data_IF_778056537019
#
_entry.id   IF_778056537019
#
_cell.length_a   1.000
_cell.length_b   1.000
_cell.length_c   1.000
_cell.angle_alpha   90.00
_cell.angle_beta   90.00
_cell.angle_gamma   90.00
#
_symmetry.space_group_name_H-M   'P 1'
#
loop_
_entity.id
_entity.type
_entity.pdbx_description
1 polymer ?
#
# COMPACT_ATOMS: atom_id res chain seq x y z
N UNK A 1 26.80 -19.36 -5.12
CA UNK A 1 25.60 -18.70 -4.76
C UNK A 1 24.72 -18.61 -5.94
N UNK A 2 23.49 -19.06 -5.84
CA UNK A 2 22.96 -19.29 -6.81
C UNK A 2 22.24 -17.56 -6.98
N UNK A 3 22.42 -17.93 -8.56
CA UNK A 3 22.24 -16.19 -9.55
C UNK A 3 20.98 -15.73 -8.71
N UNK A 4 21.09 -13.84 -8.20
CA UNK A 4 19.27 -13.73 -7.96
C UNK A 4 18.53 -13.98 -8.80
N UNK A 5 17.36 -14.44 -8.70
CA UNK A 5 16.70 -14.00 -9.54
C UNK A 5 16.06 -12.87 -10.19
N UNK A 6 15.78 -12.30 -11.56
CA UNK A 6 15.11 -11.21 -12.01
C UNK A 6 14.17 -11.02 -12.66
N UNK A 7 13.18 -10.35 -12.64
CA UNK A 7 11.88 -10.47 -13.49
C UNK A 7 12.15 -10.48 -14.82
N UNK A 8 10.80 -11.26 -15.62
CA UNK A 8 11.49 -11.68 -16.85
C UNK A 8 10.90 -10.79 -18.27
N UNK A 9 10.00 -9.41 -17.68
CA UNK A 9 9.87 -9.05 -18.35
C UNK A 9 9.32 -7.55 -17.86
N UNK A 10 9.10 -6.19 -19.25
CA UNK A 10 9.17 -4.81 -18.86
C UNK A 10 7.62 -5.05 -18.11
N UNK A 11 6.81 -5.96 -18.68
CA UNK A 11 5.41 -5.77 -17.87
C UNK A 11 5.40 -6.10 -16.43
N UNK A 12 6.10 -7.44 -16.47
CA UNK A 12 6.05 -7.84 -15.23
C UNK A 12 6.70 -6.60 -14.13
N UNK A 13 7.62 -6.36 -14.41
CA UNK A 13 8.72 -5.22 -13.77
C UNK A 13 7.50 -4.28 -13.31
N UNK A 14 6.54 -3.77 -13.93
CA UNK A 14 5.84 -2.62 -13.66
C UNK A 14 4.24 -3.10 -13.15
N UNK A 15 3.86 -4.40 -13.43
CA UNK A 15 2.59 -5.16 -12.57
C UNK A 15 3.05 -5.41 -11.32
N UNK A 16 4.15 -6.01 -11.33
CA UNK A 16 4.67 -6.11 -9.77
C UNK A 16 5.10 -5.41 -9.03
N UNK A 17 5.56 -4.31 -9.19
CA UNK A 17 5.71 -2.43 -8.51
C UNK A 17 4.52 -2.13 -8.37
N UNK A 18 3.72 -2.14 -9.55
CA UNK A 18 2.74 -1.31 -9.21
C UNK A 18 1.98 -2.03 -8.01
N UNK A 19 1.48 -3.36 -7.71
CA UNK A 19 0.85 -4.27 -7.60
C UNK A 19 1.52 -4.35 -5.74
N UNK A 20 2.67 -3.62 -5.87
CA UNK A 20 3.22 -3.38 -4.07
C UNK A 20 2.92 -2.13 -3.83
N UNK A 21 1.94 -1.13 -4.51
CA UNK A 21 1.61 0.51 -3.99
C UNK A 21 -0.12 0.02 -3.98
N UNK A 22 -0.28 -0.13 -4.79
CA UNK A 22 -1.82 -1.04 -5.23
C UNK A 22 -2.21 -1.57 -3.76
N UNK A 23 -2.92 -1.15 -2.85
CA UNK A 23 -3.54 -2.22 -2.14
C UNK A 23 -4.44 -1.35 -1.53
N UNK A 24 -4.82 -2.04 -0.07
CA UNK A 24 -6.11 -1.49 0.76
C UNK A 24 -5.95 0.11 0.74
N UNK A 25 -4.99 0.51 0.70
CA UNK A 25 -5.00 2.11 0.81
C UNK A 25 -4.95 3.16 0.15
N UNK A 26 -5.21 2.76 -1.23
CA UNK A 26 -6.15 2.87 -2.27
C UNK A 26 -7.77 2.86 -2.95
N UNK A 27 -7.97 1.85 -2.44
CA UNK A 27 -9.60 1.06 -2.07
C UNK A 27 -10.10 2.29 -0.76
N UNK A 28 -9.30 1.92 0.23
CA UNK A 28 -10.08 2.29 1.36
C UNK A 28 -9.79 3.85 1.59
N UNK A 29 -8.13 4.01 2.34
CA UNK A 29 -8.02 5.13 2.74
C UNK A 29 -7.76 6.20 2.10
N UNK A 30 -7.50 6.41 0.96
CA UNK A 30 -7.82 7.45 -0.16
C UNK A 30 -9.13 8.04 -0.46
N UNK A 31 -10.02 7.42 -0.38
CA UNK A 31 -11.48 7.38 -0.75
C UNK A 31 -11.87 8.55 0.56
N UNK A 32 -11.50 7.52 1.92
CA UNK A 32 -11.72 7.92 3.15
C UNK A 32 -10.98 9.52 3.23
N UNK A 33 -9.75 9.73 3.16
CA UNK A 33 -9.20 11.00 3.36
C UNK A 33 -9.54 11.90 2.28
N UNK A 34 -10.20 11.24 0.73
CA UNK A 34 -10.67 12.49 -0.35
C UNK A 34 -12.32 12.91 0.73
N UNK A 35 -12.65 12.15 1.09
CA UNK A 35 -14.30 12.33 1.75
C UNK A 35 -14.25 13.53 2.64
N UNK A 36 -12.98 13.25 3.93
CA UNK A 36 -12.57 14.63 4.74
C UNK A 36 -12.19 15.69 4.21
N UNK A 37 -11.52 15.66 2.97
CA UNK A 37 -10.84 16.71 2.43
C UNK A 37 -11.55 17.39 1.73
N UNK A 38 -12.56 17.60 0.93
CA UNK A 38 -13.35 18.37 0.23
C UNK A 38 -12.95 17.62 -1.33
N UNK A 39 -13.11 16.24 -1.65
CA UNK A 39 -12.97 15.14 -2.48
C UNK A 39 -12.19 15.78 -3.65
N UNK A 40 -12.63 16.77 -4.59
CA UNK A 40 -11.73 17.12 -5.81
C UNK A 40 -9.81 17.87 -5.66
N UNK A 41 -11.04 18.70 -4.73
CA UNK A 41 -9.53 19.74 -4.04
C UNK A 41 -8.53 19.04 -3.65
N UNK A 42 -8.75 18.03 -2.53
CA UNK A 42 -7.92 17.10 -2.08
C UNK A 42 -7.11 16.37 -3.20
N UNK A 43 -7.89 15.91 -4.08
CA UNK A 43 -7.60 15.12 -5.41
C UNK A 43 -6.21 15.31 -6.13
N UNK A 44 -6.45 17.52 -6.11
CA UNK A 44 -5.37 18.01 -7.32
C UNK A 44 -4.25 18.24 -6.29
N UNK A 45 -4.54 18.47 -4.86
CA UNK A 45 -3.36 18.79 -3.91
C UNK A 45 -2.54 17.46 -4.42
N UNK A 46 -2.90 16.37 -3.77
CA UNK A 46 -2.50 14.87 -3.86
C UNK A 46 -1.31 14.61 -4.65
N UNK A 47 -2.61 14.81 -6.10
CA UNK A 47 -1.59 15.08 -7.69
C UNK A 47 -0.26 15.76 -7.53
N UNK A 48 0.07 16.85 -7.16
CA UNK A 48 1.22 17.70 -6.92
C UNK A 48 1.66 16.77 -6.12
N UNK A 49 1.48 16.46 -4.37
CA UNK A 49 2.35 15.65 -3.90
C UNK A 49 3.24 14.66 -4.17
N UNK A 50 2.49 13.85 -5.01
CA UNK A 50 3.11 12.68 -5.64
C UNK A 50 4.25 13.06 -6.82
N UNK A 51 3.98 14.15 -7.26
CA UNK A 51 5.03 15.17 -7.96
C UNK A 51 6.07 15.47 -7.23
N UNK A 52 6.31 15.85 -6.35
CA UNK A 52 6.82 16.77 -5.88
C UNK A 52 7.49 15.60 -4.68
N UNK A 53 6.93 14.54 -3.67
CA UNK A 53 7.37 13.85 -2.93
C UNK A 53 7.74 12.51 -3.44
N UNK A 54 6.12 11.91 -4.19
CA UNK A 54 6.22 10.15 -4.43
C UNK A 54 6.78 10.18 -5.89
N UNK A 55 6.90 11.15 -6.74
CA UNK A 55 8.02 9.99 -7.42
C UNK A 55 9.65 10.39 -7.53
N UNK A 56 10.08 11.37 -6.71
CA UNK A 56 11.56 11.95 -6.62
C UNK A 56 11.80 10.77 -5.23
N UNK A 57 11.34 10.21 -3.99
CA UNK A 57 11.13 8.85 -3.28
C UNK A 57 11.57 7.92 -4.07
N UNK A 58 10.61 7.34 -4.94
CA UNK A 58 10.39 6.31 -5.70
C UNK A 58 11.65 6.04 -6.18
N UNK A 59 12.17 7.03 -7.39
CA UNK A 59 13.12 6.78 -7.87
C UNK A 59 14.41 6.62 -7.01
N UNK A 60 14.59 7.08 -5.52
CA UNK A 60 15.53 7.38 -5.02
C UNK A 60 15.80 5.73 -4.21
N UNK A 61 14.92 5.39 -3.92
CA UNK A 61 14.56 3.64 -3.75
C UNK A 61 15.17 2.77 -4.62
N UNK A 62 14.69 3.00 -6.12
CA UNK A 62 14.93 1.99 -7.68
C UNK A 62 16.66 2.60 -7.47
N UNK A 63 17.03 3.65 -7.41
CA UNK A 63 18.91 3.63 -7.74
C UNK A 63 19.36 2.93 -6.79
N UNK A 64 19.24 3.03 -5.72
CA UNK A 64 19.76 2.29 -4.61
C UNK A 64 19.52 0.77 -4.68
N UNK A 65 18.55 -0.08 -4.84
CA UNK A 65 18.14 -1.30 -5.49
C UNK A 65 18.65 -1.48 -6.42
N UNK A 66 18.42 -1.33 -7.76
CA UNK A 66 19.43 -1.63 -9.14
C UNK A 66 20.41 -1.59 -8.88
N UNK A 67 21.32 -0.41 -8.93
CA UNK A 67 23.15 -0.17 -8.29
C UNK A 67 23.50 -1.54 -7.88
N UNK A 68 22.59 -1.92 -6.45
CA UNK A 68 23.54 -2.83 -5.31
C UNK A 68 23.16 -3.94 -5.82
N UNK A 69 21.43 -4.57 -6.82
CA UNK A 69 21.41 -5.39 -6.66
C UNK A 69 21.54 -7.05 -5.95
N UNK A 70 21.38 -5.95 -4.23
CA UNK A 70 20.77 -6.88 -3.30
C UNK A 70 20.01 -6.46 -2.22
N UNK A 71 19.52 -7.31 -1.11
CA UNK A 71 18.32 -7.19 -0.19
C UNK A 71 19.10 -5.69 -0.07
N UNK A 72 18.15 -4.85 0.72
CA UNK A 72 17.69 -3.61 1.22
C UNK A 72 19.01 -3.17 2.45
N UNK A 73 19.00 -4.06 3.23
CA UNK A 73 20.62 -3.56 4.26
C UNK A 73 21.65 -3.71 3.45
N UNK A 74 21.85 -4.60 2.84
CA UNK A 74 23.22 -4.50 1.85
C UNK A 74 23.38 -3.48 0.81
N UNK A 75 22.31 -3.08 0.40
CA UNK A 75 22.44 -2.11 -0.69
C UNK A 75 22.46 -1.05 -0.22
N UNK A 76 22.33 -0.44 1.07
CA UNK A 76 22.72 0.84 1.18
C UNK A 76 24.30 0.68 2.13
N UNK A 77 24.33 -0.28 2.55
CA UNK A 77 25.67 -0.64 2.77
C UNK A 77 26.79 -0.56 2.03
N UNK A 78 26.83 -1.36 0.68
CA UNK A 78 27.66 -1.66 -0.34
C UNK A 78 27.86 0.30 -0.91
N UNK A 79 26.40 0.70 -1.06
CA UNK A 79 26.57 2.16 -1.99
C UNK A 79 26.87 2.77 -0.93
N UNK A 80 27.24 3.07 0.54
CA UNK A 80 27.60 4.14 1.28
C UNK A 80 28.78 3.23 1.75
N UNK A 81 29.67 2.15 1.29
CA UNK A 81 30.94 1.73 1.76
C UNK A 81 30.43 1.92 2.71
N UNK A 82 30.04 1.62 3.76
CA UNK A 82 30.06 1.69 5.51
C UNK A 82 28.61 0.66 5.71
N UNK A 83 28.86 0.02 6.94
CA UNK A 83 28.07 -1.16 7.82
C UNK A 83 27.20 -0.31 8.49
N UNK A 84 27.26 0.92 8.61
CA UNK A 84 26.06 1.59 9.38
C UNK A 84 25.17 2.12 8.63
N UNK A 85 25.52 2.77 7.16
CA UNK A 85 24.00 2.56 5.80
C UNK A 85 23.31 1.31 6.16
N UNK A 86 23.70 -0.09 6.29
CA UNK A 86 22.79 -0.88 6.30
C UNK A 86 21.81 -0.96 7.46
N UNK A 87 22.02 -0.37 8.45
CA UNK A 87 20.55 -0.18 8.91
C UNK A 87 19.38 0.60 8.81
N UNK A 88 19.28 1.68 7.88
CA UNK A 88 18.17 2.13 7.06
C UNK A 88 17.73 1.08 6.44
N UNK A 89 18.17 0.16 5.85
CA UNK A 89 17.50 -0.80 4.79
C UNK A 89 17.19 -1.73 5.84
N UNK A 90 17.93 -2.06 6.93
CA UNK A 90 17.11 -3.00 7.94
C UNK A 90 15.87 -2.54 8.51
N UNK A 91 15.73 -1.33 8.72
CA UNK A 91 14.78 -0.50 9.59
C UNK A 91 13.14 -0.83 8.65
N UNK A 92 14.26 -0.18 7.27
CA UNK A 92 12.83 -0.52 6.12
C UNK A 92 12.30 -1.87 6.46
N UNK A 93 12.92 -2.99 5.80
CA UNK A 93 12.82 -4.58 6.15
C UNK A 93 12.22 -5.09 7.33
N UNK A 94 12.33 -4.04 8.37
CA UNK A 94 11.76 -4.26 10.05
C UNK A 94 10.13 -3.74 10.02
N UNK A 95 9.97 -2.47 9.37
CA UNK A 95 8.79 -1.77 9.08
C UNK A 95 8.67 -2.53 8.24
N UNK A 96 8.24 -3.22 7.19
CA UNK A 96 7.49 -4.24 6.34
C UNK A 96 6.97 -5.19 6.66
N UNK A 97 7.96 -6.02 7.54
CA UNK A 97 7.68 -7.35 8.46
C UNK A 97 6.33 -6.75 9.64
N UNK A 98 6.15 -6.20 10.25
CA UNK A 98 5.25 -5.15 11.11
C UNK A 98 3.76 -4.99 10.57
N UNK A 99 4.13 -4.27 9.46
CA UNK A 99 3.30 -3.95 8.24
C UNK A 99 2.27 -5.10 8.24
N UNK A 100 3.31 -6.15 7.35
CA UNK A 100 2.52 -7.33 7.13
C UNK A 100 1.33 -8.30 8.31
N UNK A 101 2.23 -8.21 9.63
CA UNK A 101 1.41 -8.81 10.64
C UNK A 101 0.55 -8.00 11.09
N UNK A 102 0.24 -6.86 10.66
CA UNK A 102 -0.90 -5.93 11.40
C UNK A 102 -2.26 -6.18 9.74
N UNK A 103 -0.99 -6.14 8.52
CA UNK A 103 -2.23 -5.98 7.15
C UNK A 103 -2.91 -7.03 7.24
N UNK A 104 -2.32 -8.19 7.60
CA UNK A 104 -2.92 -9.32 7.51
C UNK A 104 -4.01 -9.89 8.14
N UNK A 105 -4.14 -8.99 9.30
CA UNK A 105 -5.72 -8.87 9.90
C UNK A 105 -6.67 -8.74 9.22
N UNK A 106 -6.24 -7.16 8.73
CA UNK A 106 -7.34 -6.70 7.81
C UNK A 106 -8.06 -7.55 6.74
N UNK A 107 -6.84 -8.04 6.15
CA UNK A 107 -6.47 -8.95 4.80
C UNK A 107 -7.67 -10.01 5.20
N UNK A 108 -7.56 -10.67 6.36
CA UNK A 108 -8.15 -12.03 6.81
C UNK A 108 -9.65 -11.73 6.69
N UNK A 109 -9.84 -10.20 7.53
CA UNK A 109 -11.46 -9.76 7.26
C UNK A 109 -11.58 -9.70 6.14
N UNK A 110 -11.23 -9.35 5.01
CA UNK A 110 -11.20 -9.32 3.83
C UNK A 110 -12.45 -10.54 3.26
N UNK A 111 -11.03 -11.51 3.51
CA UNK A 111 -10.97 -12.87 3.26
C UNK A 111 -12.91 -13.40 3.46
N UNK A 112 -12.96 -13.41 5.13
CA UNK A 112 -14.59 -13.38 5.82
C UNK A 112 -14.98 -12.59 5.41
N UNK A 113 -15.36 -11.61 4.85
CA UNK A 113 -16.58 -11.19 3.83
C UNK A 113 -16.38 -11.21 2.75
N UNK A 114 -15.24 -11.63 2.01
CA UNK A 114 -15.56 -12.52 0.78
C UNK A 114 -16.70 -13.37 1.00
N UNK A 115 -15.84 -14.77 2.24
CA UNK A 115 -16.72 -15.71 2.36
C UNK A 115 -17.91 -15.86 2.41
N UNK A 116 -18.30 -14.46 3.80
CA UNK A 116 -19.99 -14.58 4.21
C UNK A 116 -20.79 -13.98 2.75
N UNK A 117 -20.05 -13.14 2.40
CA UNK A 117 -20.91 -12.76 0.73
C UNK A 117 -21.39 -13.49 -0.05
N UNK A 118 -20.42 -14.61 -0.61
CA UNK A 118 -21.07 -15.69 -1.33
C UNK A 118 -21.94 -16.46 -0.51
N UNK A 119 -21.83 -16.87 0.74
CA UNK A 119 -23.36 -17.50 1.18
C UNK A 119 -24.07 -16.94 1.91
N UNK A 120 -24.08 -15.25 1.80
CA UNK A 120 -25.40 -14.40 2.13
C UNK A 120 -25.04 -14.10 3.09
N UNK A 121 -24.36 -14.22 3.89
CA UNK A 121 -24.32 -14.18 5.58
C UNK A 121 -23.76 -12.40 5.68
N UNK A 122 -24.20 -11.97 4.94
CA UNK A 122 -23.83 -10.27 5.03
C UNK A 122 -24.86 -9.19 4.55
N UNK A 123 -26.35 -10.18 5.15
CA UNK A 123 -27.34 -8.98 4.93
C UNK A 123 -28.53 -8.70 5.95
N UNK A 124 -29.08 -7.46 6.17
CA UNK A 124 -29.12 -7.31 7.08
C UNK A 124 -29.40 -5.59 6.88
N UNK A 125 -30.34 -5.37 8.60
CA UNK A 125 -30.28 -3.89 8.82
C UNK A 125 -28.89 -3.72 9.25
N UNK A 126 -28.89 -2.27 9.29
CA UNK A 126 -27.48 -1.39 9.32
C UNK A 126 -26.94 -2.19 11.26
N UNK A 127 -27.77 -2.28 11.80
CA UNK A 127 -27.38 -2.65 13.37
C UNK A 127 -26.75 -4.37 13.45
N UNK A 128 -27.60 -5.09 12.31
CA UNK A 128 -26.73 -6.34 12.41
C UNK A 128 -25.68 -6.41 11.64
N UNK A 129 -25.44 -5.47 10.54
CA UNK A 129 -23.91 -5.50 9.95
C UNK A 129 -22.77 -4.78 11.08
N UNK A 130 -23.44 -4.27 11.40
CA UNK A 130 -22.30 -3.68 12.82
C UNK A 130 -21.91 -4.63 13.46
N UNK A 131 -22.91 -4.84 14.21
CA UNK A 131 -22.92 -6.89 15.33
C UNK A 131 -21.85 -7.40 14.82
N UNK A 132 -22.32 -7.99 13.17
CA UNK A 132 -21.45 -8.90 12.80
C UNK A 132 -19.92 -8.75 12.76
N UNK A 133 -19.70 -7.39 12.16
CA UNK A 133 -18.10 -6.98 12.53
C UNK A 133 -17.36 -7.22 13.73
N UNK A 134 -18.41 -6.84 14.66
CA UNK A 134 -18.16 -6.45 16.15
C UNK A 134 -17.27 -7.83 16.60
N UNK A 135 -18.74 -8.73 16.63
CA UNK A 135 -18.59 -10.03 17.28
C UNK A 135 -17.45 -10.81 16.05
N UNK A 136 -17.26 -10.70 14.85
CA UNK A 136 -16.42 -11.40 13.65
C UNK A 136 -14.52 -10.78 14.62
N UNK A 137 -14.36 -9.37 14.77
CA UNK A 137 -12.76 -8.95 15.14
C UNK A 137 -13.29 -9.37 16.47
N UNK A 138 -13.73 -9.58 17.77
CA UNK A 138 -13.43 -9.91 18.89
C UNK A 138 -13.52 -11.16 19.18
N UNK A 139 -13.88 -12.08 18.06
CA UNK A 139 -13.51 -13.39 18.00
C UNK A 139 -12.32 -13.69 18.55
N UNK A 140 -11.16 -14.93 19.71
CA UNK A 140 -10.21 -15.12 19.25
C UNK A 140 -9.33 -15.83 18.31
N UNK A 141 -10.15 -16.86 17.82
CA UNK A 141 -10.04 -17.64 16.90
C UNK A 141 -10.13 -17.36 14.99
N UNK A 142 -11.09 -16.98 15.09
CA UNK A 142 -11.75 -16.75 13.41
C UNK A 142 -10.91 -15.94 12.76
N UNK A 143 -10.81 -14.37 13.48
CA UNK A 143 -9.91 -13.55 12.50
C UNK A 143 -8.71 -13.83 12.85
N UNK A 144 -7.75 -14.27 13.73
CA UNK A 144 -6.28 -15.12 13.43
C UNK A 144 -6.08 -16.11 12.94
N UNK A 145 -7.08 -17.25 12.94
CA UNK A 145 -6.81 -17.98 11.41
C UNK A 145 -6.80 -17.69 10.14
N UNK A 146 -8.18 -16.38 9.87
CA UNK A 146 -8.11 -15.80 8.57
C UNK A 146 -6.86 -15.18 7.91
N UNK A 147 -5.71 -14.40 9.40
CA UNK A 147 -5.58 -13.89 9.05
C UNK A 147 -3.87 -14.32 8.94
N UNK A 148 -3.58 -15.83 9.53
CA UNK A 148 -2.61 -16.64 9.37
C UNK A 148 -2.70 -17.15 8.13
N UNK A 149 -3.73 -17.51 7.68
CA UNK A 149 -4.70 -17.93 6.90
C UNK A 149 -4.04 -17.64 5.00
N UNK A 150 -3.81 -15.83 5.27
CA UNK A 150 -3.77 -14.85 4.37
C UNK A 150 -2.19 -14.92 3.85
N UNK A 151 -1.17 -14.86 5.31
CA UNK A 151 0.17 -15.09 5.50
C UNK A 151 0.54 -16.33 4.61
N UNK A 152 -0.08 -17.06 5.17
CA UNK A 152 0.20 -18.85 4.06
C UNK A 152 -0.23 -18.70 2.48
N UNK A 153 -1.24 -17.97 2.31
CA UNK A 153 -1.79 -17.95 0.92
C UNK A 153 -0.73 -16.93 0.16
N UNK A 154 0.06 -15.62 0.93
CA UNK A 154 1.33 -15.18 0.32
C UNK A 154 2.21 -15.69 0.47
N UNK A 155 2.57 -16.65 1.22
CA UNK A 155 3.98 -17.42 1.50
C UNK A 155 4.10 -18.40 0.20
N UNK A 156 2.95 -19.02 -0.23
CA UNK A 156 2.69 -19.76 -1.28
C UNK A 156 3.00 -19.05 -2.84
N UNK A 157 3.38 -18.47 -3.06
CA UNK A 157 3.02 -17.17 -4.40
C UNK A 157 5.29 -16.65 -3.84
N UNK A 158 5.27 -15.95 -2.78
CA UNK A 158 6.76 -16.09 -2.30
C UNK A 158 7.68 -16.91 -2.72
N UNK A 159 7.47 -18.26 -2.33
CA UNK A 159 8.60 -19.25 -1.61
C UNK A 159 8.74 -19.70 -3.57
N UNK A 160 8.33 -19.73 -4.22
CA UNK A 160 7.41 -20.13 -5.98
C UNK A 160 9.20 -18.70 -6.73
N UNK A 161 9.49 -18.18 -5.85
CA UNK A 161 10.25 -16.85 -6.26
C UNK A 161 9.81 -15.61 -7.13
N UNK A 162 10.74 -14.65 -7.51
CA UNK A 162 10.47 -13.49 -8.31
C UNK A 162 9.63 -14.34 -9.60
N UNK A 163 10.52 -14.49 -10.51
CA UNK A 163 9.92 -14.54 -11.91
C UNK A 163 8.61 -15.88 -12.21
N UNK A 164 8.45 -16.84 -11.40
CA UNK A 164 7.76 -17.70 -11.18
C UNK A 164 6.59 -17.76 -10.43
N UNK A 165 6.50 -17.18 -8.87
CA UNK A 165 5.77 -16.27 -8.14
C UNK A 165 5.16 -15.32 -8.44
N UNK A 166 5.90 -14.15 -7.83
CA UNK A 166 5.82 -12.74 -7.96
C UNK A 166 5.36 -12.52 -8.96
N UNK A 167 6.07 -12.63 -9.94
CA UNK A 167 5.76 -11.89 -11.69
C UNK A 167 4.67 -12.25 -12.11
N UNK A 168 4.29 -13.95 -12.04
CA UNK A 168 3.12 -14.04 -12.43
C UNK A 168 2.18 -13.90 -11.93
N UNK A 169 2.54 -14.31 -10.83
CA UNK A 169 1.04 -13.59 -9.61
C UNK A 169 0.35 -12.06 -10.16
N UNK A 170 1.40 -11.28 -10.13
CA UNK A 170 1.01 -10.17 -10.07
C UNK A 170 0.73 -9.96 -12.06
N UNK A 171 0.81 -10.69 -12.78
CA UNK A 171 0.27 -10.19 -14.00
C UNK A 171 -1.24 -11.17 -14.00
N UNK A 172 -1.56 -11.51 -13.35
CA UNK A 172 -2.48 -12.36 -13.24
C UNK A 172 -3.83 -12.03 -12.10
N UNK A 173 -3.20 -11.46 -11.10
CA UNK A 173 -4.03 -10.68 -9.79
C UNK A 173 -4.08 -8.94 -10.83
N UNK A 174 -3.41 -8.19 -10.98
CA UNK A 174 -3.71 -7.05 -11.08
C UNK A 174 -4.42 -6.38 -12.10
N UNK A 175 -4.57 -7.22 -13.79
CA UNK A 175 -5.36 -6.76 -14.35
C UNK A 175 -6.79 -7.40 -13.69
N UNK A 176 -6.85 -8.18 -13.52
CA UNK A 176 -8.43 -9.12 -12.37
C UNK A 176 -8.31 -7.61 -11.83
N UNK A 177 -7.75 -7.67 -10.65
CA UNK A 177 -8.08 -6.49 -9.73
C UNK A 177 -8.89 -5.10 -11.06
N UNK A 178 -8.24 -4.64 -11.59
CA UNK A 178 -8.74 -3.42 -12.27
C UNK A 178 -10.32 -4.00 -13.16
N UNK A 179 -10.18 -4.86 -13.70
CA UNK A 179 -11.66 -5.06 -14.41
C UNK A 179 -12.90 -5.58 -13.53
N UNK A 180 -12.35 -5.65 -11.89
CA UNK A 180 -13.54 -6.42 -10.83
C UNK A 180 -13.99 -4.15 -10.56
N UNK A 181 -12.86 -3.77 -10.23
CA UNK A 181 -12.56 -1.94 -10.49
C UNK A 181 -13.48 -1.53 -11.38
N UNK A 182 -13.25 -1.71 -12.29
CA UNK A 182 -13.72 -0.90 -13.45
C UNK A 182 -15.68 -1.43 -13.13
N UNK A 183 -15.87 -2.60 -13.31
CA UNK A 183 -17.47 -3.20 -13.31
C UNK A 183 -17.56 -2.57 -12.19
N UNK A 184 -17.58 -2.72 -11.20
CA UNK A 184 -18.31 -2.29 -9.98
C UNK A 184 -18.36 -0.42 -9.68
N UNK A 185 -17.28 0.30 -10.99
CA UNK A 185 -17.44 1.28 -10.94
C UNK A 185 -18.47 2.05 -12.17
N UNK A 186 -18.92 0.95 -13.20
CA UNK A 186 -19.64 1.55 -13.51
C UNK A 186 -20.98 0.81 -13.03
N UNK A 187 -21.16 -0.07 -12.27
CA UNK A 187 -22.61 -0.56 -11.50
C UNK A 187 -22.91 1.09 -10.17
N UNK A 188 -21.73 1.53 -9.90
CA UNK A 188 -22.45 2.25 -8.86
C UNK A 188 -22.54 3.74 -9.51
N UNK A 189 -21.90 4.08 -10.81
CA UNK A 189 -22.26 5.33 -11.21
C UNK A 189 -23.68 4.88 -11.95
N UNK A 190 -23.87 4.20 -12.47
CA UNK A 190 -25.64 3.60 -12.73
C UNK A 190 -26.72 4.30 -12.03
N UNK A 191 -26.33 4.42 -10.90
CA UNK A 191 -27.20 4.04 -9.88
C UNK A 191 -27.73 5.85 -9.44
N UNK A 192 -29.25 5.52 -9.39
CA UNK A 192 -30.05 7.10 -9.30
C UNK A 192 -29.56 7.98 -8.20
N UNK A 193 -28.67 9.06 -8.45
CA UNK A 193 -28.51 10.32 -7.57
C UNK A 193 -26.40 10.39 -7.71
N UNK A 194 -26.31 9.22 -8.04
CA UNK A 194 -24.78 9.26 -8.10
C UNK A 194 -23.76 10.03 -8.29
N UNK A 195 -24.60 10.88 -9.78
CA UNK A 195 -23.87 12.45 -10.08
C UNK A 195 -23.28 13.06 -8.94
N UNK A 196 -23.78 13.22 -7.77
CA UNK A 196 -22.99 14.07 -7.01
C UNK A 196 -22.01 13.64 -6.43
N UNK A 197 -21.89 11.99 -6.42
CA UNK A 197 -20.68 11.60 -5.97
C UNK A 197 -19.40 11.66 -7.39
N UNK A 198 -19.95 11.88 -8.41
CA UNK A 198 -18.94 12.06 -9.67
C UNK A 198 -19.01 14.21 -9.39
N UNK A 199 -19.81 14.48 -9.35
CA UNK A 199 -19.27 16.03 -9.34
C UNK A 199 -18.27 16.37 -7.91
N UNK A 200 -18.37 15.37 -7.04
CA UNK A 200 -17.90 15.33 -5.60
C UNK A 200 -15.96 15.14 -6.02
N UNK A 201 -16.05 14.07 -6.60
CA UNK A 201 -14.73 14.10 -7.44
C UNK A 201 -13.94 14.48 -8.26
N UNK A 202 -14.81 15.46 -9.00
CA UNK A 202 -14.55 16.10 -10.40
C UNK A 202 -14.46 17.84 -9.71
N UNK A 203 -15.00 17.99 -9.26
CA UNK A 203 -15.59 19.80 -8.83
C UNK A 203 -15.01 19.87 -8.34
N UNK A 204 -13.62 20.75 -7.91
CA UNK A 204 -13.29 21.12 -6.55
C UNK A 204 -13.38 22.40 -6.01
N UNK A 205 -13.79 21.87 -4.95
CA UNK A 205 -14.40 23.49 -3.86
C UNK A 205 -12.95 23.58 -3.09
N UNK A 206 -12.05 24.56 -3.33
CA UNK A 206 -11.05 25.22 -2.50
C UNK A 206 -11.41 25.82 -1.01
N UNK A 207 -12.71 26.35 -0.85
CA UNK A 207 -13.19 26.74 0.58
C UNK A 207 -13.03 26.06 1.47
N UNK A 208 -12.70 24.86 1.17
CA UNK A 208 -12.70 23.88 2.23
C UNK A 208 -11.17 23.13 2.63
N UNK A 209 -10.51 24.15 1.76
CA UNK A 209 -8.50 23.17 1.48
C UNK A 209 -8.27 24.38 2.63
N UNK A 210 -7.23 23.79 4.36
CA UNK A 210 -6.66 24.38 4.49
C UNK A 210 -5.13 23.87 4.88
N UNK A 211 -4.19 24.18 5.96
CA UNK A 211 -3.32 23.48 6.08
C UNK A 211 -2.89 22.15 6.42
N UNK A 212 -4.17 21.27 7.09
CA UNK A 212 -4.40 20.22 7.47
C UNK A 212 -4.50 19.50 6.02
N UNK A 213 -5.45 19.76 5.24
CA UNK A 213 -5.73 18.97 3.86
C UNK A 213 -3.95 19.07 3.48
N UNK A 214 -3.63 19.85 3.01
CA UNK A 214 -2.23 19.97 2.41
C UNK A 214 -1.19 18.87 3.12
N UNK A 215 -1.27 18.89 4.21
CA UNK A 215 -0.39 18.07 5.26
C UNK A 215 -0.60 16.39 5.23
N UNK A 216 -2.11 16.27 5.28
CA UNK A 216 -2.74 15.29 5.11
C UNK A 216 -2.70 14.46 3.40
N UNK A 217 -2.84 15.01 2.21
CA UNK A 217 -2.48 14.61 1.19
C UNK A 217 -0.84 14.63 0.72
N UNK A 218 -0.22 15.20 1.49
CA UNK A 218 1.54 14.84 1.53
C UNK A 218 1.80 13.33 2.24
N UNK A 219 1.01 12.95 3.20
CA UNK A 219 1.09 12.19 4.02
C UNK A 219 0.21 11.02 3.51
N UNK A 220 -0.83 11.09 2.54
CA UNK A 220 -1.40 10.03 1.77
C UNK A 220 -0.61 10.11 0.58
N UNK A 221 0.48 10.47 -0.09
CA UNK A 221 0.76 10.70 -1.20
C UNK A 221 2.41 9.57 -0.53
N UNK A 222 2.21 9.80 0.54
CA UNK A 222 4.01 9.38 0.90
C UNK A 222 3.73 7.71 1.63
N UNK A 223 2.33 7.39 1.99
CA UNK A 223 1.67 6.04 2.29
C UNK A 223 1.48 5.01 0.98
N UNK A 224 0.83 5.72 0.23
CA UNK A 224 -0.12 4.92 -1.29
C UNK A 224 1.60 4.48 -2.36
N UNK A 225 2.69 5.66 -2.01
CA UNK A 225 3.78 4.97 -2.67
C UNK A 225 4.88 3.26 -2.06
N UNK A 226 4.50 3.06 -0.49
CA UNK A 226 5.04 2.48 0.23
C UNK A 226 6.92 3.01 1.05
N UNK A 227 7.05 4.56 0.27
CA UNK A 227 8.13 4.53 0.80
C UNK A 227 8.60 4.64 2.21
N UNK A 228 10.00 4.36 2.08
CA UNK A 228 10.95 3.93 3.24
C UNK A 228 10.23 2.40 4.25
N UNK A 229 9.62 1.86 3.38
CA UNK A 229 9.30 0.17 3.57
C UNK A 229 10.52 -0.33 2.86
N UNK A 230 11.28 -0.21 2.24
CA UNK A 230 12.17 -0.78 1.86
C UNK A 230 12.36 -1.89 0.39
N UNK A 231 10.66 -1.55 0.26
CA UNK A 231 9.48 -2.75 -0.91
C UNK A 231 10.44 -2.04 -2.30
N UNK A 232 10.15 -0.95 -2.58
CA UNK A 232 10.98 -0.31 -3.72
C UNK A 232 12.26 -0.66 -4.37
N UNK A 233 12.77 -0.41 -2.91
CA UNK A 233 14.56 -1.20 -3.24
C UNK A 233 14.84 -2.33 -3.18
N UNK A 234 13.73 -3.02 -2.78
CA UNK A 234 14.00 -4.52 -2.69
C UNK A 234 13.50 -5.25 -3.89
N UNK A 235 12.23 -4.46 -4.47
CA UNK A 235 12.00 -4.52 -6.44
C UNK A 235 12.66 -4.01 -7.04
N UNK A 236 13.40 -2.84 -7.03
CA UNK A 236 14.45 -2.45 -7.92
C UNK A 236 15.70 -3.44 -8.06
N UNK A 237 16.27 -3.97 -7.07
CA UNK A 237 17.04 -4.83 -6.89
C UNK A 237 16.74 -6.18 -7.49
N UNK A 238 16.16 -5.82 -8.41
CA UNK A 238 15.67 -7.50 -9.36
C UNK A 238 15.44 -6.92 -11.04
N UNK A 239 15.68 -5.49 -11.00
CA UNK A 239 15.47 -4.52 -12.56
C UNK A 239 16.59 -5.12 -12.83
N UNK A 240 16.26 -5.35 -14.59
CA UNK A 240 17.74 -5.22 -15.29
C UNK A 240 18.10 -3.57 -15.74
N UNK A 241 19.77 -3.87 -16.04
CA UNK A 241 19.95 -2.99 -16.18
C UNK A 241 19.61 -2.11 -17.72
N UNK A 242 18.85 -2.33 -18.45
CA UNK A 242 18.01 -1.93 -19.33
C UNK A 242 16.87 -1.48 -19.36
N UNK A 243 15.92 -1.52 -17.61
CA UNK A 243 14.81 -0.89 -17.10
C UNK A 243 15.20 0.76 -16.94
N UNK A 244 14.54 1.68 -17.81
CA UNK A 244 14.47 2.75 -17.46
C UNK A 244 13.34 3.12 -16.11
N UNK A 245 14.04 3.77 -15.27
CA UNK A 245 13.75 4.05 -13.91
C UNK A 245 12.38 4.90 -13.88
N UNK A 246 12.84 6.31 -14.36
CA UNK A 246 12.02 7.11 -14.42
C UNK A 246 11.03 7.04 -15.28
N UNK A 247 10.87 6.27 -16.04
CA UNK A 247 9.64 5.50 -17.18
C UNK A 247 8.79 4.50 -16.06
N UNK A 248 9.63 3.83 -15.65
CA UNK A 248 8.74 2.88 -14.60
C UNK A 248 8.07 3.53 -13.38
N UNK A 249 8.65 3.98 -12.85
CA UNK A 249 8.14 4.95 -12.12
C UNK A 249 6.92 5.46 -12.50
N UNK A 250 7.24 6.83 -13.14
CA UNK A 250 5.98 7.56 -13.37
C UNK A 250 4.60 6.45 -13.88
N UNK A 251 5.45 5.37 -14.73
CA UNK A 251 3.89 4.32 -15.04
C UNK A 251 3.23 3.76 -13.71
N UNK A 252 4.19 3.26 -12.85
CA UNK A 252 3.78 2.71 -11.25
C UNK A 252 3.01 3.80 -10.79
N UNK A 253 3.46 5.26 -10.93
CA UNK A 253 2.54 6.74 -9.70
C UNK A 253 0.97 6.69 -10.94
N UNK A 254 1.10 6.62 -12.09
CA UNK A 254 -0.08 7.15 -12.95
C UNK A 254 -1.19 5.58 -12.45
N UNK A 255 -0.35 4.28 -12.63
CA UNK A 255 -1.70 2.89 -12.29
C UNK A 255 -1.99 3.31 -10.75
N UNK A 256 -1.09 3.76 -9.94
CA UNK A 256 -1.88 3.81 -8.32
C UNK A 256 -3.00 4.93 -8.32
N UNK A 257 -2.21 6.03 -9.19
CA UNK A 257 -3.47 7.31 -8.79
C UNK A 257 -4.87 6.75 -9.51
N UNK A 258 -4.59 6.38 -10.83
CA UNK A 258 -6.00 5.93 -11.35
C UNK A 258 -6.98 4.90 -10.76
N UNK A 259 -5.92 3.86 -10.04
CA UNK A 259 -6.83 2.89 -9.03
C UNK A 259 -7.56 3.60 -7.76
N UNK A 260 -6.62 4.45 -7.20
CA UNK A 260 -7.01 5.78 -6.06
C UNK A 260 -8.56 6.24 -6.68
N UNK A 261 -8.40 6.91 -7.95
CA UNK A 261 -9.46 7.99 -8.21
C UNK A 261 -10.73 6.84 -8.78
N UNK A 262 -10.13 5.88 -9.39
CA UNK A 262 -11.42 4.98 -9.55
C UNK A 262 -12.24 4.32 -8.67
N UNK A 263 -11.41 3.43 -7.29
CA UNK A 263 -11.92 3.57 -5.97
C UNK A 263 -12.60 4.44 -5.66
N UNK A 264 -12.25 5.82 -5.44
CA UNK A 264 -13.14 7.19 -5.17
C UNK A 264 -14.71 7.01 -6.13
N UNK A 265 -14.48 6.50 -7.57
CA UNK A 265 -16.13 6.53 -8.53
C UNK A 265 -16.28 5.41 -7.63
N UNK A 266 -15.99 4.14 -7.39
CA UNK A 266 -16.73 3.18 -7.11
C UNK A 266 -17.83 3.61 -5.89
N UNK A 267 -17.09 4.28 -4.65
CA UNK A 267 -17.41 5.12 -3.39
C UNK A 267 -18.34 5.70 -3.33
N UNK A 268 -18.27 6.91 -3.62
CA UNK A 268 -18.82 7.92 -3.71
C UNK A 268 -20.17 7.99 -4.44
N UNK A 269 -20.42 7.35 -5.86
CA UNK A 269 -21.49 7.21 -6.06
C UNK A 269 -22.89 6.45 -5.61
N UNK A 270 -21.87 5.76 -5.08
CA UNK A 270 -23.04 4.29 -4.30
C UNK A 270 -22.89 5.04 -3.21
N UNK A 271 -22.22 5.74 -2.41
CA UNK A 271 -22.76 6.27 -1.05
C UNK A 271 -23.42 7.36 -0.99
N UNK A 272 -23.57 8.52 -1.81
CA UNK A 272 -24.04 9.35 -2.33
C UNK A 272 -25.52 9.07 -2.68
N UNK A 273 -25.42 8.00 -3.49
CA UNK A 273 -27.01 7.74 -3.85
C UNK A 273 -27.98 7.26 -2.60
N UNK A 274 -27.49 6.63 -1.81
CA UNK A 274 -28.64 6.98 -0.32
C UNK A 274 -28.38 7.60 0.62
N UNK A 275 -27.70 8.82 0.27
CA UNK A 275 -27.33 10.17 0.85
C UNK A 275 -26.54 9.27 2.35
N UNK A 276 -25.17 8.52 2.28
CA UNK A 276 -25.00 8.21 3.47
C UNK A 276 -23.22 8.97 2.68
N UNK A 277 -22.75 9.57 4.20
CA UNK A 277 -21.54 10.42 3.90
C UNK A 277 -20.32 8.85 4.14
N UNK A 278 -19.31 8.89 3.24
CA UNK A 278 -18.18 7.72 3.26
C UNK A 278 -17.06 8.75 4.13
N UNK A 279 -17.24 8.88 5.15
CA UNK A 279 -16.13 9.40 6.27
C UNK A 279 -15.64 9.10 7.62
N UNK A 280 -16.33 7.13 7.14
CA UNK A 280 -15.63 6.95 8.68
C UNK A 280 -14.49 5.66 8.24
N UNK A 281 -13.52 5.72 8.78
CA UNK A 281 -12.42 5.05 8.62
C UNK A 281 -12.28 3.53 8.23
N UNK A 282 -11.27 2.63 9.04
CA UNK A 282 -11.85 1.15 8.83
C UNK A 282 -13.10 0.43 8.89
N UNK A 283 -14.15 1.03 8.98
CA UNK A 283 -15.39 0.66 9.31
C UNK A 283 -16.69 1.20 8.06
N UNK A 284 -15.60 1.94 6.89
CA UNK A 284 -16.38 2.07 6.15
C UNK A 284 -16.16 1.03 5.20
N UNK A 285 -15.47 0.01 5.32
CA UNK A 285 -15.39 -1.48 4.03
C UNK A 285 -16.30 -2.02 4.94
N UNK A 286 -16.63 -2.19 6.32
CA UNK A 286 -17.11 -3.47 6.84
C UNK A 286 -18.21 -3.29 7.03
N UNK A 287 -18.50 -2.44 7.45
CA UNK A 287 -19.84 -1.85 8.19
C UNK A 287 -20.78 -0.81 7.07
N UNK A 288 -19.85 0.35 6.27
CA UNK A 288 -20.85 1.23 5.77
C UNK A 288 -20.87 0.48 4.36
N UNK A 289 -19.99 0.57 3.56
CA UNK A 289 -20.18 -0.16 2.37
C UNK A 289 -21.01 -1.69 1.94
N UNK A 290 -21.10 -2.23 3.16
CA UNK A 290 -22.07 -3.33 2.82
C UNK A 290 -23.92 -2.75 3.02
N UNK A 291 -23.39 -1.83 4.22
CA UNK A 291 -25.36 -1.33 4.02
C UNK A 291 -25.06 0.03 2.65
N UNK A 292 -24.51 0.44 1.80
CA UNK A 292 -24.58 1.06 0.99
C UNK A 292 -24.75 0.22 0.19
N UNK A 293 -24.31 -0.76 -0.50
CA UNK A 293 -24.85 -1.78 -1.62
C UNK A 293 -26.02 -2.41 -1.27
N UNK A 294 -26.40 -2.66 -0.38
CA UNK A 294 -28.01 -3.54 -0.05
C UNK A 294 -29.39 -2.44 -0.37
N UNK A 295 -28.64 -0.73 0.17
CA UNK A 295 -29.58 -0.28 -0.31
C UNK A 295 -29.99 0.77 -1.42
N UNK A 296 -28.55 0.68 -1.89
CA UNK A 296 -28.22 1.16 -3.47
C UNK A 296 -28.84 0.14 -4.41
N UNK A 297 -28.88 -1.21 -4.22
CA UNK A 297 -29.20 -1.87 -4.92
C UNK A 297 -30.56 -2.92 -4.24
N UNK A 298 -31.22 -2.59 -3.62
CA UNK A 298 -32.20 -2.99 -3.03
C UNK A 298 -33.19 -3.45 -4.23
N UNK A 299 -33.65 -2.85 -4.87
CA UNK A 299 -34.40 -3.48 -5.82
C UNK A 299 -33.59 -3.97 -7.11
N UNK A 300 -32.59 -4.64 -6.94
CA UNK A 300 -31.78 -5.61 -7.84
C UNK A 300 -30.93 -6.37 -6.54
N UNK A 301 -31.50 -7.41 -5.95
CA UNK A 301 -31.15 -7.86 -4.98
C UNK A 301 -29.80 -8.96 -5.58
N UNK A 302 -30.18 -9.90 -7.27
CA UNK A 302 -29.30 -10.55 -7.49
C UNK A 302 -27.91 -9.35 -8.04
N UNK A 303 -27.87 -7.94 -8.39
CA UNK A 303 -27.32 -7.39 -8.97
C UNK A 303 -26.27 -7.23 -7.39
N UNK A 304 -26.98 -6.54 -6.45
CA UNK A 304 -26.33 -6.05 -4.76
C UNK A 304 -25.80 -7.27 -4.35
N UNK A 305 -26.05 -8.71 -4.43
CA UNK A 305 -25.65 -9.68 -4.11
C UNK A 305 -24.06 -9.93 -4.91
N UNK A 306 -24.06 -9.61 -6.32
CA UNK A 306 -23.31 -10.04 -7.45
C UNK A 306 -22.00 -8.89 -6.78
N UNK A 307 -22.57 -7.32 -6.89
CA UNK A 307 -21.50 -6.35 -6.49
C UNK A 307 -20.68 -6.47 -5.07
N UNK A 308 -21.28 -6.90 -4.24
CA UNK A 308 -20.72 -7.38 -2.43
C UNK A 308 -19.91 -8.61 -2.63
N UNK A 309 -20.22 -9.44 -3.42
CA UNK A 309 -18.96 -11.02 -3.80
C UNK A 309 -17.72 -10.18 -4.67
N UNK A 310 -18.07 -9.24 -5.65
CA UNK A 310 -16.87 -8.53 -6.94
C UNK A 310 -16.12 -8.29 -5.72
N UNK A 311 -17.03 -6.98 -4.50
CA UNK A 311 -15.72 -5.70 -4.10
C UNK A 311 -15.09 -6.29 -2.96
N UNK A 312 -15.68 -7.56 -2.53
CA UNK A 312 -14.57 -8.19 -1.07
C UNK A 312 -13.64 -9.03 -2.03
N UNK A 313 -13.85 -9.69 -3.34
CA UNK A 313 -12.95 -9.90 -4.01
C UNK A 313 -11.60 -9.14 -4.69
N UNK A 314 -12.14 -7.98 -4.51
CA UNK A 314 -11.28 -7.16 -5.60
C UNK A 314 -10.58 -6.86 -4.16
N UNK A 315 -10.97 -6.04 -3.07
CA UNK A 315 -10.33 -6.42 -1.49
C UNK A 315 -8.88 -6.84 -1.24
N UNK A 316 -9.48 -8.33 -1.52
CA UNK A 316 -8.76 -9.80 -1.31
C UNK A 316 -7.38 -9.53 -2.30
N UNK A 317 -8.14 -9.39 -3.69
CA UNK A 317 -6.70 -9.00 -4.75
C UNK A 317 -5.58 -7.94 -4.49
N UNK A 318 -6.04 -6.91 -4.21
CA UNK A 318 -5.38 -5.60 -3.71
C UNK A 318 -4.18 -6.32 -1.88
N UNK A 319 -5.78 -6.90 -1.79
CA UNK A 319 -4.67 -6.59 -0.54
C UNK A 319 -3.40 -7.94 -0.13
N UNK A 320 -3.77 -8.99 -1.40
CA UNK A 320 -2.77 -9.86 -1.64
C UNK A 320 -1.49 -9.67 -2.22
N UNK A 321 -1.82 -8.43 -3.49
CA UNK A 321 -0.22 -7.71 -4.35
C UNK A 321 0.40 -7.09 -3.11
N UNK A 322 -0.12 -6.34 -2.33
CA UNK A 322 0.29 -5.89 -1.51
C UNK A 322 1.47 -6.67 -0.40
N UNK A 323 0.33 -7.55 0.11
CA UNK A 323 1.47 -8.76 1.25
C UNK A 323 2.41 -9.53 0.45
N UNK A 324 2.24 -9.48 -1.18
CA UNK A 324 3.66 -10.84 -1.59
C UNK A 324 4.74 -10.11 -1.84
N UNK A 325 4.67 -8.46 -1.24
CA UNK A 325 5.69 -7.43 -1.86
C UNK A 325 6.17 -7.19 -0.27
N UNK A 326 5.29 -6.95 0.69
CA UNK A 326 6.25 -6.92 1.94
C UNK A 326 7.14 -8.36 2.44
N UNK A 327 6.19 -9.71 1.85
CA UNK A 327 6.75 -10.93 2.70
C UNK A 327 7.79 -11.44 1.52
N UNK A 328 8.03 -10.61 0.15
CA UNK A 328 10.05 -10.59 -0.31
C UNK A 328 10.45 -9.90 0.31
N UNK A 329 10.15 -8.68 0.59
CA UNK A 329 11.34 -8.03 1.43
C UNK A 329 11.89 -8.58 2.68
N UNK A 330 10.89 -9.05 3.77
CA UNK A 330 11.74 -10.03 4.79
C UNK A 330 12.59 -10.96 4.27
N UNK A 331 11.72 -12.12 3.35
CA UNK A 331 12.39 -13.22 2.49
C UNK A 331 13.50 -13.16 2.48
N UNK A 332 13.72 -11.73 1.20
CA UNK A 332 14.80 -11.94 1.03
C UNK A 332 15.91 -11.63 1.66
N UNK A 333 15.90 -9.94 2.99
CA UNK A 333 16.45 -10.07 3.59
C UNK A 333 17.04 -11.17 4.50
N UNK A 334 16.15 -12.25 4.35
CA UNK A 334 16.76 -13.32 5.95
C UNK A 334 17.40 -14.79 4.88
N UNK A 335 16.80 -14.72 3.73
CA UNK A 335 17.58 -16.18 2.88
C UNK A 335 19.47 -15.36 2.56
N UNK A 336 19.61 -14.20 2.36
CA UNK A 336 20.60 -13.30 1.87
C UNK A 336 21.73 -13.32 3.00
N UNK A 337 21.09 -12.71 3.82
CA UNK A 337 22.14 -12.30 5.05
C UNK A 337 22.21 -13.84 6.08
N UNK A 338 21.58 -15.14 6.17
CA UNK A 338 21.67 -15.82 6.81
C UNK A 338 22.20 -16.67 6.22
N UNK A 339 22.52 -16.65 4.55
CA UNK A 339 22.88 -17.49 3.43
C UNK A 339 22.42 -18.98 3.67
N UNK A 340 20.99 -19.01 3.62
CA UNK A 340 19.83 -20.48 3.61
C UNK A 340 19.27 -20.28 2.39
N UNK A 341 18.45 -21.61 2.11
CA UNK A 341 17.83 -21.46 1.17
C UNK A 341 16.48 -20.71 0.99
N UNK A 342 15.72 -19.83 -0.17
CA UNK A 342 15.00 -19.04 0.11
C UNK A 342 13.76 -19.65 0.33
N UNK A 343 13.34 -21.14 0.52
CA UNK A 343 12.31 -21.29 1.06
C UNK A 343 12.53 -21.55 2.47
N UNK A 344 13.56 -21.42 3.36
CA UNK A 344 13.43 -21.29 4.60
C UNK A 344 13.44 -20.13 4.83
N UNK A 345 14.20 -19.17 3.93
CA UNK A 345 13.48 -17.72 4.78
C UNK A 345 12.40 -17.38 4.66
N UNK A 346 11.74 -17.99 3.28
CA UNK A 346 9.94 -17.56 3.26
C UNK A 346 9.64 -18.43 5.09
N UNK A 347 9.96 -19.32 4.84
CA UNK A 347 8.99 -19.69 6.68
C UNK A 347 9.30 -19.18 7.88
N UNK A 348 10.38 -18.58 7.84
CA UNK A 348 11.07 -17.50 8.92
C UNK A 348 10.38 -16.54 8.93
N UNK A 349 10.02 -15.80 7.66
CA UNK A 349 9.44 -14.58 7.49
C UNK A 349 7.97 -14.88 7.80
N UNK A 350 7.07 -16.41 7.50
CA UNK A 350 5.38 -16.41 7.50
C UNK A 350 5.42 -16.47 8.76
N UNK A 351 6.34 -17.17 9.91
CA UNK A 351 6.06 -17.49 11.30
C UNK A 351 6.45 -16.38 11.90
N UNK A 352 6.87 -15.55 11.67
CA UNK A 352 7.66 -13.99 12.22
C UNK A 352 6.01 -12.87 12.37
N UNK A 353 5.61 -12.94 10.73
CA UNK A 353 4.43 -12.35 10.50
C UNK A 353 3.25 -12.68 11.33
N UNK A 354 3.62 -14.30 11.18
CA UNK A 354 1.86 -14.73 11.87
C UNK A 354 2.41 -14.29 13.25
N UNK A 355 3.15 -14.72 13.87
CA UNK A 355 2.93 -14.11 15.10
C UNK A 355 2.58 -12.44 15.94
N UNK A 356 3.18 -11.97 14.84
CA UNK A 356 2.80 -10.48 15.12
C UNK A 356 0.98 -10.67 14.70
N UNK A 357 0.65 -10.93 13.39
CA UNK A 357 -0.75 -10.84 13.35
C UNK A 357 -1.73 -11.81 14.47
N UNK A 358 -0.97 -12.87 15.04
CA UNK A 358 -1.64 -13.02 16.25
C UNK A 358 -2.12 -12.15 17.55
N UNK A 359 -1.13 -11.32 17.57
CA UNK A 359 -1.21 -10.35 18.50
C UNK A 359 -2.04 -9.20 18.38
N UNK A 360 -1.95 -8.70 17.27
CA UNK A 360 -2.65 -8.01 16.35
C UNK A 360 -3.93 -8.22 16.41
N UNK A 361 -4.81 -9.47 16.11
CA UNK A 361 -6.08 -9.58 15.66
C UNK A 361 -6.41 -10.31 17.43
N UNK A 362 -5.41 -10.56 18.47
CA UNK A 362 -6.26 -11.02 19.78
C UNK A 362 -6.50 -9.14 20.34
N UNK A 363 -5.86 -8.12 19.95
CA UNK A 363 -6.01 -6.89 19.99
C UNK A 363 -7.05 -6.54 20.07
N UNK A 364 -8.08 -7.01 19.04
CA UNK A 364 -9.02 -6.28 18.64
C UNK A 364 -10.15 -6.78 19.13
N UNK A 365 -10.25 -6.98 20.76
CA UNK A 365 -11.32 -6.94 21.32
C UNK A 365 -11.10 -8.66 22.33
N UNK A 366 -10.90 -9.26 21.80
CA UNK A 366 -10.15 -10.61 22.27
C UNK A 366 -9.57 -10.76 23.47
N UNK A 367 -8.73 -9.84 24.30
CA UNK A 367 -7.84 -9.87 24.83
C UNK A 367 -7.44 -8.60 25.05
N UNK A 368 -8.73 -7.75 26.51
CA UNK A 368 -8.86 -6.34 26.54
C UNK A 368 -7.47 -5.78 27.02
N UNK A 369 -7.25 -5.02 26.93
CA UNK A 369 -5.80 -4.18 26.87
C UNK A 369 -4.17 -4.93 26.61
N UNK A 370 -4.42 -5.20 25.37
CA UNK A 370 -3.16 -5.83 24.63
C UNK A 370 -2.87 -4.98 24.06
N UNK A 371 -2.02 -4.01 24.00
CA UNK A 371 -1.58 -2.75 23.60
C UNK A 371 -0.67 -1.98 24.80
N UNK A 372 -0.41 -0.70 24.19
CA UNK A 372 0.56 0.23 25.12
C UNK A 372 -0.53 1.58 24.90
N UNK A 373 -0.38 2.67 25.69
CA UNK A 373 -1.06 3.78 25.42
C UNK A 373 -2.21 4.40 25.46
N UNK A 374 -2.82 2.73 26.13
CA UNK A 374 -4.45 3.52 25.17
C UNK A 374 -4.96 3.00 24.60
N UNK A 375 -4.28 2.36 23.28
CA UNK A 375 -4.34 2.03 22.24
C UNK A 375 -4.09 0.46 21.97
N UNK A 376 -4.84 -0.39 20.99
CA UNK A 376 -4.61 -1.73 20.70
C UNK A 376 -3.81 -1.81 19.83
N UNK A 377 -2.85 -3.45 20.35
CA UNK A 377 -1.73 -3.58 19.47
C UNK A 377 -1.62 -3.17 18.12
N UNK A 378 -2.25 -3.91 17.42
CA UNK A 378 -2.89 -3.52 15.56
C UNK A 378 -2.54 -1.77 15.50
N UNK A 379 -3.61 -1.21 16.51
CA UNK A 379 -3.52 0.38 16.13
C UNK A 379 -1.77 0.91 16.36
N UNK A 380 -1.37 0.59 17.64
CA UNK A 380 -0.39 0.27 17.94
C UNK A 380 1.27 0.40 16.97
N UNK A 381 1.47 -1.26 16.25
CA UNK A 381 1.34 -1.43 15.30
C UNK A 381 2.10 -0.53 13.63
N UNK A 382 0.96 -0.22 13.68
CA UNK A 382 -0.07 1.02 12.20
C UNK A 382 0.84 2.08 12.50
N UNK A 383 0.79 2.82 14.09
CA UNK A 383 0.84 4.08 14.14
C UNK A 383 2.84 4.35 14.41
N UNK A 384 3.44 3.32 14.94
CA UNK A 384 4.94 2.95 15.20
C UNK A 384 5.52 2.99 13.53
N UNK A 385 4.84 2.11 12.89
CA UNK A 385 5.61 2.35 11.07
C UNK A 385 5.06 3.05 10.56
N UNK A 386 3.84 3.84 10.35
CA UNK A 386 3.11 4.85 9.52
C UNK A 386 3.86 6.03 10.11
N UNK A 387 3.96 6.62 11.62
CA UNK A 387 4.11 7.53 11.98
C UNK A 387 5.59 7.76 12.12
N UNK A 388 6.38 6.66 12.37
CA UNK A 388 7.56 7.18 12.91
C UNK A 388 8.69 6.45 11.44
N UNK A 389 8.55 4.88 11.59
CA UNK A 389 9.74 4.19 10.86
C UNK A 389 9.96 5.25 9.50
N UNK A 390 8.53 4.66 8.70
CA UNK A 390 8.90 5.21 7.30
C UNK A 390 9.45 6.38 7.23
N UNK A 391 8.34 7.73 7.49
CA UNK A 391 9.44 8.75 7.85
C UNK A 391 10.23 9.23 7.82
N UNK A 392 11.38 8.62 9.45
CA UNK A 392 12.39 8.53 9.41
C UNK A 392 13.34 7.87 8.52
N UNK A 393 13.37 6.69 8.07
CA UNK A 393 13.49 5.86 6.69
C UNK A 393 14.10 6.55 5.37
N UNK A 394 12.98 7.35 5.25
CA UNK A 394 12.55 8.14 3.92
C UNK A 394 13.46 9.50 3.93
N UNK A 395 13.31 10.02 5.14
CA UNK A 395 14.05 11.36 5.16
C UNK A 395 15.61 10.80 4.95
N UNK A 396 15.95 9.73 5.99
CA UNK A 396 17.75 9.04 5.60
C UNK A 396 18.11 8.80 4.40
N UNK A 397 16.78 8.21 3.70
CA UNK A 397 16.72 7.57 2.27
C UNK A 397 17.51 9.12 0.97
N UNK A 398 16.61 9.80 1.49
CA UNK A 398 16.84 11.41 0.51
C UNK A 398 18.16 11.76 1.03
N UNK A 399 18.36 11.96 2.32
CA UNK A 399 19.87 12.42 2.34
C UNK A 399 20.95 11.34 2.27
N UNK A 400 20.95 10.11 2.09
CA UNK A 400 21.53 9.30 1.70
C UNK A 400 22.07 9.56 0.26
N UNK A 401 21.13 9.58 -0.64
CA UNK A 401 21.46 9.47 -1.65
C UNK A 401 21.73 11.02 -2.05
N UNK A 402 20.93 11.89 -1.51
CA UNK A 402 20.98 13.49 -2.39
C UNK A 402 22.36 14.03 -1.50
N UNK A 403 23.34 13.55 -0.75
CA UNK A 403 23.92 13.86 -0.42
C UNK A 403 25.00 13.53 -0.33
N UNK A 404 24.94 11.94 0.32
CA UNK A 404 26.29 10.96 0.59
C UNK A 404 27.08 10.28 -0.14
N UNK A 405 25.95 9.99 -1.69
CA UNK A 405 26.35 8.67 -2.36
C UNK A 405 27.07 10.09 -3.56
N UNK A 406 27.77 9.29 -4.29
CA UNK A 406 28.52 9.93 -5.12
C UNK A 406 27.61 10.14 -6.09
N UNK A 407 27.37 12.14 -7.01
CA UNK A 407 26.70 12.25 -7.79
C UNK A 407 26.77 11.62 -9.03
N UNK A 408 28.01 10.90 -9.61
CA UNK A 408 28.24 10.07 -10.51
C UNK A 408 26.99 8.71 -10.44
N UNK A 409 27.12 7.97 -9.47
CA UNK A 409 26.39 6.83 -9.47
C UNK A 409 24.90 7.60 -9.57
N UNK A 410 24.63 8.06 -9.00
CA UNK A 410 22.92 8.99 -9.14
C UNK A 410 22.96 9.57 -10.59
N UNK A 411 23.67 9.85 -10.97
CA UNK A 411 23.04 10.59 -12.60
C UNK A 411 23.65 9.16 -13.28
N UNK A 412 24.48 8.17 -13.01
CA UNK A 412 24.20 7.31 -14.08
C UNK A 412 23.37 6.30 -14.00
N UNK A 413 22.59 6.13 -13.21
CA UNK A 413 21.27 4.95 -12.55
C UNK A 413 20.42 5.92 -13.47
N UNK A 414 20.31 7.58 -12.85
CA UNK A 414 19.06 8.23 -13.06
C UNK A 414 18.97 8.46 -14.89
N UNK A 415 20.23 8.43 -15.65
CA UNK A 415 20.44 8.38 -16.79
C UNK A 415 20.31 6.99 -17.76
N UNK A 416 20.44 5.88 -17.03
CA UNK A 416 20.28 4.71 -17.32
C UNK A 416 21.44 4.79 -18.68
N UNK A 417 22.80 5.10 -17.51
CA UNK A 417 23.97 5.13 -18.46
C UNK A 417 24.24 5.84 -19.77
N UNK A 418 23.37 7.02 -19.79
CA UNK A 418 23.12 8.44 -20.86
C UNK A 418 22.66 8.00 -21.88
N UNK A 419 21.76 6.47 -21.95
CA UNK A 419 20.76 6.11 -23.07
C UNK A 419 19.15 7.00 -22.44
N UNK A 420 18.86 7.53 -21.18
CA UNK A 420 17.89 8.18 -20.90
C UNK A 420 18.24 10.07 -21.00
N UNK A 421 17.81 10.90 -21.44
CA UNK A 421 17.85 12.21 -21.40
C UNK A 421 18.44 12.74 -19.98
N UNK A 422 19.60 13.14 -19.15
CA UNK A 422 19.65 13.88 -18.55
C UNK A 422 19.08 15.55 -17.82
N UNK A 423 17.88 15.97 -18.46
CA UNK A 423 17.55 17.31 -18.47
C UNK A 423 16.47 16.94 -17.29
N UNK A 424 16.29 16.33 -16.76
CA UNK A 424 15.29 16.45 -15.33
C UNK A 424 16.33 16.36 -14.46
N UNK A 425 17.58 15.54 -14.45
CA UNK A 425 18.50 14.99 -13.10
C UNK A 425 18.58 16.32 -12.14
N UNK A 426 18.55 17.40 -12.69
CA UNK A 426 19.23 18.46 -11.97
C UNK A 426 18.01 18.74 -10.51
N UNK A 427 16.59 18.51 -11.40
CA UNK A 427 15.55 18.85 -10.49
C UNK A 427 15.27 18.14 -9.75
N UNK A 428 15.55 16.36 -10.28
CA UNK A 428 15.55 15.68 -9.06
C UNK A 428 16.06 15.29 -8.06
N UNK A 429 17.69 15.83 -7.94
CA UNK A 429 18.66 15.93 -7.41
C UNK A 429 18.32 17.42 -6.29
N UNK A 430 17.11 18.58 -7.11
CA UNK A 430 17.44 19.16 -6.28
C UNK A 430 15.79 18.77 -5.12
N UNK A 431 15.03 18.10 -5.79
CA UNK A 431 13.89 17.34 -4.84
C UNK A 431 14.14 16.58 -4.07
N UNK A 432 14.87 15.63 -4.25
CA UNK A 432 15.63 14.73 -2.99
C UNK A 432 16.58 15.52 -1.86
N UNK A 433 17.46 16.24 -2.48
CA UNK A 433 18.12 17.22 -1.29
C UNK A 433 17.14 17.86 -0.27
N UNK A 434 16.69 18.52 -0.88
CA UNK A 434 15.61 20.00 0.00
C UNK A 434 14.07 19.40 -0.16
N UNK A 435 13.35 19.50 -1.13
CA UNK A 435 12.14 19.31 -1.05
C UNK A 435 11.37 18.25 -0.50
N UNK A 436 11.87 16.66 -0.93
CA UNK A 436 11.25 15.60 -0.07
C UNK A 436 11.47 15.62 1.21
N UNK A 437 13.04 15.72 1.82
CA UNK A 437 13.38 15.73 3.01
C UNK A 437 12.68 16.74 3.97
N UNK A 438 12.32 18.12 3.18
CA UNK A 438 11.44 19.14 4.01
C UNK A 438 9.71 18.57 4.18
N UNK A 439 9.54 18.43 3.04
CA UNK A 439 8.09 17.43 3.09
C UNK A 439 7.56 16.53 4.10
N UNK A 440 8.86 15.38 4.08
CA UNK A 440 8.14 14.77 5.16
C UNK A 440 8.71 14.81 6.63
N UNK A 441 9.48 16.03 6.36
CA UNK A 441 9.99 16.70 8.30
C UNK A 441 8.73 16.98 9.08
N UNK A 442 7.50 17.94 7.78
CA UNK A 442 6.59 18.56 8.06
C UNK A 442 5.74 17.64 8.08
N UNK A 443 5.21 16.57 7.52
CA UNK A 443 4.57 15.50 7.56
C UNK A 443 4.28 14.58 9.06
N UNK A 444 5.97 14.48 9.30
CA UNK A 444 6.72 13.81 10.45
C UNK A 444 5.83 14.96 11.74
N UNK A 445 6.22 16.24 11.91
CA UNK A 445 6.12 16.97 12.90
C UNK A 445 4.24 17.08 12.85
N UNK A 446 3.79 17.17 11.86
CA UNK A 446 1.91 17.32 12.22
C UNK A 446 1.42 15.96 12.79
N UNK A 447 2.03 15.25 12.35
CA UNK A 447 1.58 13.69 13.32
C UNK A 447 2.00 13.34 14.24
N UNK A 448 2.83 13.88 15.07
CA UNK A 448 3.17 14.38 16.00
C UNK A 448 2.34 15.91 16.92
N UNK A 449 1.73 16.38 16.43
CA UNK A 449 1.00 17.69 16.56
C UNK A 449 1.66 18.65 17.19
N UNK A 450 3.43 18.80 16.58
CA UNK A 450 3.80 20.02 16.28
C UNK A 450 3.80 21.01 16.29
N UNK A 451 2.79 20.38 14.53
CA UNK A 451 2.37 22.44 13.74
C UNK A 451 0.99 21.77 13.47
#
# INVERSE_FOLDING_TARGET
MGSRGNFGSKLGVILATAGSAVGLGNVWRFPYMAGQNGGAAFILIYLVCIILLGLPGMMSEFIIGRHSASNAARAYSNLGKNKAWGTVGLVGVITSMIILGFYAVVAGWCLQYLYASIIGGVHGDPEYVKTYFQTFASDPIRPTLWAVGFILLTHAVVVRGVRNGIEKASKILMPLLFVLLVVIVIASCSLPGAMKGVQFLFHPDFSKVDENVLLEALGQAFFSLSLGTACLCTYASYFSRQTNLLKSASQIVVIDTLIAVLAGLMIFPAAFSVGVQPDSGPSLIFITLPNVFQQAFGDMPVVGYIISVLFYALLVLAALTSTISMHEIGTAMIYEERKITRAKGAWIETITCSIIAVFCSLSQGAVPGLGFFGKDFLTNCDNFTAQLLMPLASIVTCLFLGWYVPKKIVRDEFTNWGTVSGKLFPVFLFMIRFVSPICILLIFLHQFGVI
#
